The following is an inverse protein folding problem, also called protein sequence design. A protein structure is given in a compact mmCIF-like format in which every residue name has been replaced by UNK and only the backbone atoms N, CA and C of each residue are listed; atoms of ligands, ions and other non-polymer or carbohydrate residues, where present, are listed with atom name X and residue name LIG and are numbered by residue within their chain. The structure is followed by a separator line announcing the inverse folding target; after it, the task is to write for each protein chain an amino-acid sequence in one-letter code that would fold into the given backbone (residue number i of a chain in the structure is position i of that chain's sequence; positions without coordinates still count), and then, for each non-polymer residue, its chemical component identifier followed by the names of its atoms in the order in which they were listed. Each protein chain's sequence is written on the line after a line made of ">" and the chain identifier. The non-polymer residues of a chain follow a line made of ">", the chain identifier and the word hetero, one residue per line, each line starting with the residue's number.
data_IF_183109797141
#
_entry.id   IF_183109797141
#
_cell.length_a   1.000
_cell.length_b   1.000
_cell.length_c   1.000
_cell.angle_alpha   90.00
_cell.angle_beta   90.00
_cell.angle_gamma   90.00
#
_symmetry.space_group_name_H-M   'P 1'
#
loop_
_entity.id
_entity.type
_entity.pdbx_description
1 polymer ?
#
# COMPACT_ATOMS: atom_id res chain seq x y z
N UNK A 1 4.09 -9.00 2.42
CA UNK A 1 2.95 -9.22 1.68
C UNK A 1 1.36 -9.69 2.21
N UNK A 2 1.27 -10.93 2.86
CA UNK A 2 0.34 -11.53 3.06
C UNK A 2 -0.44 -10.12 3.78
N UNK A 3 -0.07 -9.08 4.48
CA UNK A 3 -1.09 -8.36 5.08
C UNK A 3 -1.28 -7.52 4.65
N UNK A 4 -0.89 -7.06 3.54
CA UNK A 4 -1.62 -6.64 2.22
C UNK A 4 -2.60 -6.85 1.40
N UNK A 5 -2.89 -8.60 1.11
CA UNK A 5 -3.86 -9.04 0.80
C UNK A 5 -4.68 -9.01 1.52
N UNK A 6 -4.95 -9.18 2.68
CA UNK A 6 -5.49 -9.18 3.90
C UNK A 6 -6.30 -7.83 3.53
N UNK A 7 -5.64 -6.52 3.85
CA UNK A 7 -6.40 -5.54 4.17
C UNK A 7 -6.75 -4.88 2.95
N UNK A 8 -6.05 -5.51 1.15
CA UNK A 8 -7.20 -5.29 0.38
C UNK A 8 -8.20 -6.13 0.09
N UNK A 9 -8.29 -7.32 0.32
CA UNK A 9 -9.73 -7.89 0.74
C UNK A 9 -10.97 -7.54 1.81
N UNK A 10 -10.33 -7.21 2.84
CA UNK A 10 -11.30 -6.36 4.14
C UNK A 10 -11.08 -5.46 3.35
N UNK A 11 -11.22 -4.27 2.85
CA UNK A 11 -11.59 -2.94 2.45
C UNK A 11 -12.24 -2.91 1.15
N UNK A 12 -12.06 -4.29 -0.06
CA UNK A 12 -13.40 -4.44 -0.76
C UNK A 12 -14.34 -5.42 -0.39
N UNK A 13 -14.39 -5.77 0.38
CA UNK A 13 -15.49 -6.43 1.25
C UNK A 13 -16.62 -5.63 1.92
N UNK A 14 -15.92 -4.86 2.65
CA UNK A 14 -16.50 -3.35 3.33
C UNK A 14 -17.73 -2.78 2.24
N UNK A 15 -16.90 -2.12 1.07
CA UNK A 15 -16.95 -1.14 0.12
C UNK A 15 -18.29 -1.98 -0.45
N UNK A 16 -18.11 -3.25 -0.89
CA UNK A 16 -19.41 -3.75 -1.71
C UNK A 16 -20.44 -4.38 -0.31
N UNK A 17 -20.17 -4.42 0.88
CA UNK A 17 -21.09 -4.52 1.83
C UNK A 17 -21.81 -2.92 2.36
N UNK A 18 -21.57 -1.98 2.58
CA UNK A 18 -21.41 -0.75 2.50
C UNK A 18 -22.49 -0.10 1.15
N UNK A 19 -22.03 -0.39 0.11
CA UNK A 19 -22.60 0.51 -0.94
C UNK A 19 -22.62 -0.70 -2.05
N UNK A 20 -23.77 -1.38 -2.00
CA UNK A 20 -23.85 -2.41 -2.97
C UNK A 20 -24.28 -2.34 -4.14
N UNK A 21 -24.59 -0.80 -4.34
CA UNK A 21 -24.90 -0.42 -5.76
C UNK A 21 -24.00 0.31 -6.37
N UNK A 22 -22.50 0.22 -6.09
CA UNK A 22 -21.14 0.46 -6.92
C UNK A 22 -20.82 -0.75 -7.58
N UNK A 23 -20.64 -0.52 -8.48
CA UNK A 23 -20.07 -1.51 -9.48
C UNK A 23 -19.02 -1.28 -10.12
N UNK A 24 -18.33 -0.07 -9.68
CA UNK A 24 -16.97 0.46 -10.69
C UNK A 24 -15.75 -0.22 -9.95
N UNK A 25 -15.27 -1.26 -10.80
CA UNK A 25 -13.90 -1.72 -10.06
C UNK A 25 -13.33 -0.71 -9.58
N UNK A 26 -12.78 0.58 -10.01
CA UNK A 26 -12.04 1.79 -9.90
C UNK A 26 -12.23 2.21 -8.52
N UNK A 27 -14.00 2.06 -8.10
CA UNK A 27 -13.87 2.42 -6.48
C UNK A 27 -13.29 1.42 -5.58
N UNK A 28 -13.02 -0.22 -6.28
CA UNK A 28 -13.13 -0.70 -4.72
C UNK A 28 -11.72 -0.80 -4.84
N UNK A 29 -10.88 -1.18 -5.98
CA UNK A 29 -9.53 -0.76 -6.35
C UNK A 29 -9.14 0.20 -5.65
N UNK A 30 -9.90 1.86 -5.75
CA UNK A 30 -9.17 2.28 -5.06
C UNK A 30 -9.60 2.61 -3.42
N UNK A 31 -10.51 1.69 -2.50
CA UNK A 31 -10.21 1.83 -1.43
C UNK A 31 -9.22 0.46 -0.89
N UNK A 32 -8.59 -0.24 -1.71
CA UNK A 32 -7.70 -1.25 -1.24
C UNK A 32 -6.30 -0.51 -1.85
N UNK A 33 -6.09 0.67 -2.11
CA UNK A 33 -5.05 1.49 -2.39
C UNK A 33 -4.70 1.93 -0.99
N UNK A 34 -5.84 2.58 -0.67
CA UNK A 34 -5.41 3.46 0.54
C UNK A 34 -5.30 2.47 1.82
N UNK A 35 -6.07 1.43 2.07
CA UNK A 35 -6.11 0.40 2.95
C UNK A 35 -4.34 -0.28 3.04
N UNK A 36 -3.69 -0.11 1.73
CA UNK A 36 -3.01 -1.23 2.12
C UNK A 36 -1.51 0.16 2.17
N UNK A 37 -1.71 1.34 1.87
CA UNK A 37 -0.93 2.53 1.76
C UNK A 37 -0.79 2.47 3.18
N UNK A 38 -1.85 2.55 3.87
CA UNK A 38 -1.63 2.83 5.49
C UNK A 38 -0.90 1.72 6.16
N UNK A 39 -1.03 0.70 5.60
CA UNK A 39 -0.26 -0.13 6.47
C UNK A 39 1.44 -0.10 6.10
N UNK A 40 1.47 0.15 4.88
CA UNK A 40 3.11 0.13 4.35
C UNK A 40 3.34 1.36 4.73
N UNK A 41 2.60 2.71 5.35
CA UNK A 41 2.78 4.18 6.28
C UNK A 41 4.00 3.48 7.63
N UNK A 42 2.72 2.80 8.27
CA UNK A 42 2.66 2.51 9.67
C UNK A 42 3.84 1.29 10.00
N UNK A 43 4.28 0.21 9.11
CA UNK A 43 5.52 -0.33 8.97
C UNK A 43 6.80 0.38 8.83
N UNK A 44 7.18 1.22 8.02
CA UNK A 44 8.26 2.28 7.30
C UNK A 44 8.07 2.95 8.25
N UNK A 45 7.47 3.53 9.36
CA UNK A 45 7.41 4.00 10.35
C UNK A 45 8.07 3.64 11.97
N UNK A 46 7.54 2.43 12.06
CA UNK A 46 8.05 1.26 12.93
C UNK A 46 9.19 0.68 12.95
N UNK A 47 9.84 0.43 11.65
CA UNK A 47 10.87 0.21 11.10
C UNK A 47 11.83 0.87 11.05
N UNK A 48 11.83 2.47 11.05
CA UNK A 48 12.87 3.65 11.17
C UNK A 48 13.38 4.04 9.98
N UNK A 49 12.73 3.60 8.97
CA UNK A 49 12.97 4.03 7.38
C UNK A 49 12.50 5.25 7.26
N UNK A 50 11.71 5.95 7.87
CA UNK A 50 10.83 7.07 7.02
C UNK A 50 11.85 8.32 7.24
N UNK A 51 11.87 9.17 6.20
CA UNK A 51 12.89 10.23 6.17
C UNK A 51 14.65 10.07 5.70
N UNK A 52 14.97 8.39 5.76
CA UNK A 52 16.35 7.86 5.32
C UNK A 52 15.99 8.05 3.68
N UNK A 53 15.44 7.95 2.65
CA UNK A 53 15.38 8.32 1.48
C UNK A 53 16.57 9.09 0.76
N UNK A 54 16.26 10.51 1.15
CA UNK A 54 17.04 11.60 0.64
C UNK A 54 19.00 11.51 1.03
N UNK A 55 18.77 10.93 2.07
CA UNK A 55 20.06 10.20 2.67
C UNK A 55 20.87 9.28 1.24
N UNK A 56 20.04 8.30 0.44
CA UNK A 56 20.70 7.66 -0.38
C UNK A 56 21.31 8.46 -1.70
N UNK A 57 22.72 8.19 -1.62
CA UNK A 57 23.29 8.35 -3.31
C UNK A 57 23.37 7.28 -4.53
N UNK A 58 22.30 7.17 -4.73
CA UNK A 58 21.98 6.00 -5.46
C UNK A 58 23.34 5.91 -6.63
N UNK A 59 23.61 4.92 -7.21
CA UNK A 59 24.54 4.39 -8.56
C UNK A 59 23.96 3.39 -9.27
N UNK A 60 24.38 3.51 -10.32
CA UNK A 60 24.37 2.37 -11.14
C UNK A 60 24.29 1.50 -11.30
N UNK A 61 23.14 -0.01 -12.30
CA UNK A 61 23.83 -1.40 -11.60
C UNK A 61 25.58 -1.58 -12.07
N UNK A 62 25.62 -0.58 -13.03
CA UNK A 62 26.99 -0.78 -13.51
C UNK A 62 27.98 -0.37 -12.76
N UNK A 63 28.00 0.77 -12.20
CA UNK A 63 28.71 1.08 -10.65
C UNK A 63 28.83 0.40 -9.42
N UNK A 64 28.36 -1.04 -9.39
CA UNK A 64 28.15 -1.78 -8.59
C UNK A 64 29.19 -2.58 -8.51
N UNK A 65 29.71 -2.87 -9.80
CA UNK A 65 30.73 -3.81 -10.20
C UNK A 65 32.15 -3.27 -10.51
#
# INVERSE_FOLDING_TARGET
>A
DTDLRLASTGAMRRLMATNPSEFDPRKFFGATVTAMRDICIARYEAFGTAGNASKIKPISLEGMF
#
